data_IF_780560647181
#
_entry.id   IF_780560647181
#
_cell.length_a   1.000
_cell.length_b   1.000
_cell.length_c   1.000
_cell.angle_alpha   90.00
_cell.angle_beta   90.00
_cell.angle_gamma   90.00
#
_symmetry.space_group_name_H-M   'P 1'
#
loop_
_entity.id
_entity.type
_entity.pdbx_description
1 polymer ?
#
# COMPACT_ATOMS: atom_id res chain seq x y z
N UNK A 1 -28.44 14.19 -66.30
CA UNK A 1 -27.26 13.53 -67.28
C UNK A 1 -26.26 12.46 -66.33
N UNK A 2 -26.37 11.25 -66.42
CA UNK A 2 -25.18 10.45 -65.78
C UNK A 2 -24.17 10.54 -66.64
N UNK A 3 -22.74 10.04 -66.20
CA UNK A 3 -22.42 8.95 -66.76
C UNK A 3 -21.69 7.92 -65.51
N UNK A 4 -22.39 6.88 -65.17
CA UNK A 4 -21.66 5.08 -65.62
C UNK A 4 -20.08 4.70 -65.20
N UNK A 5 -20.40 3.81 -64.09
CA UNK A 5 -19.96 2.68 -63.76
C UNK A 5 -18.87 2.04 -64.23
N UNK A 6 -17.45 1.47 -64.00
CA UNK A 6 -16.64 1.15 -64.07
C UNK A 6 -16.06 0.33 -62.89
N UNK A 7 -16.07 -0.76 -62.79
CA UNK A 7 -16.31 -2.13 -61.93
C UNK A 7 -14.78 -2.96 -61.69
N UNK A 8 -13.56 -2.62 -60.85
CA UNK A 8 -12.76 -3.77 -60.82
C UNK A 8 -12.44 -4.37 -59.50
N UNK A 9 -12.17 -6.12 -60.17
CA UNK A 9 -12.45 -7.21 -59.38
C UNK A 9 -11.36 -7.27 -58.01
N UNK A 10 -12.05 -8.05 -57.19
CA UNK A 10 -10.96 -8.64 -56.04
C UNK A 10 -9.98 -9.63 -56.99
N UNK A 11 -8.62 -9.42 -56.12
CA UNK A 11 -7.88 -10.79 -55.63
C UNK A 11 -7.79 -10.59 -53.87
N UNK A 12 -7.84 -11.16 -53.06
CA UNK A 12 -7.08 -11.58 -51.69
C UNK A 12 -6.15 -12.81 -52.24
N UNK A 13 -5.06 -12.45 -52.07
CA UNK A 13 -3.99 -13.26 -51.75
C UNK A 13 -3.52 -13.89 -50.18
N UNK A 14 -4.54 -15.24 -50.37
CA UNK A 14 -3.65 -15.82 -49.32
C UNK A 14 -2.52 -16.41 -48.99
N UNK A 15 -1.71 -16.55 -48.49
CA UNK A 15 -0.13 -17.26 -47.67
C UNK A 15 -0.59 -18.03 -46.37
N UNK A 16 -0.41 -19.21 -46.71
CA UNK A 16 -0.40 -20.28 -45.76
C UNK A 16 -0.06 -20.59 -44.19
N UNK A 17 0.02 -20.68 -43.19
CA UNK A 17 0.30 -22.07 -42.58
C UNK A 17 -0.50 -22.97 -42.27
N UNK A 18 -0.12 -23.89 -42.21
CA UNK A 18 -0.85 -25.52 -42.24
C UNK A 18 -1.18 -26.05 -40.79
N UNK A 19 -2.49 -26.19 -41.22
CA UNK A 19 -3.39 -26.59 -39.87
C UNK A 19 -3.47 -28.55 -40.15
N UNK A 20 -2.59 -29.24 -40.24
CA UNK A 20 -2.66 -30.68 -39.50
C UNK A 20 -2.69 -30.54 -37.93
N UNK A 21 -3.83 -30.27 -37.64
CA UNK A 21 -4.83 -31.34 -38.07
C UNK A 21 -4.26 -32.50 -37.75
N UNK A 22 -3.94 -33.17 -36.64
CA UNK A 22 -4.48 -34.61 -36.05
C UNK A 22 -5.90 -34.51 -34.91
N UNK A 23 -6.94 -34.40 -34.76
CA UNK A 23 -7.78 -35.06 -34.17
C UNK A 23 -8.16 -36.52 -35.08
N UNK A 24 -8.08 -37.13 -33.69
CA UNK A 24 -9.14 -38.22 -34.30
C UNK A 24 -9.27 -39.64 -33.18
N UNK A 25 -9.52 -39.56 -31.71
CA UNK A 25 -11.02 -40.39 -32.00
C UNK A 25 -10.55 -41.84 -31.65
N UNK A 26 -10.29 -42.31 -30.49
CA UNK A 26 -11.38 -43.26 -29.91
C UNK A 26 -10.85 -44.07 -28.66
N UNK A 27 -10.98 -44.07 -27.63
CA UNK A 27 -10.95 -44.69 -26.02
C UNK A 27 -11.22 -43.85 -24.82
N UNK A 28 -12.23 -43.56 -24.68
CA UNK A 28 -12.81 -44.35 -22.72
C UNK A 28 -12.13 -44.59 -21.87
N UNK A 29 -12.06 -43.67 -20.78
CA UNK A 29 -11.29 -43.89 -19.79
C UNK A 29 -11.20 -45.41 -18.92
N UNK A 30 -10.74 -45.39 -17.94
CA UNK A 30 -11.32 -44.35 -16.80
C UNK A 30 -9.76 -44.04 -15.75
N UNK A 31 -10.59 -42.93 -14.58
CA UNK A 31 -9.92 -42.61 -13.38
C UNK A 31 -8.55 -43.01 -12.53
N UNK A 32 -7.68 -42.73 -12.32
CA UNK A 32 -7.38 -42.34 -10.73
C UNK A 32 -6.54 -41.41 -10.88
N UNK A 33 -6.65 -40.84 -9.30
CA UNK A 33 -5.44 -39.99 -8.67
C UNK A 33 -4.33 -40.55 -8.42
N UNK A 34 -3.30 -39.93 -8.44
CA UNK A 34 -2.27 -40.01 -7.26
C UNK A 34 -0.79 -39.31 -8.13
N UNK A 35 -0.18 -38.30 -6.78
CA UNK A 35 0.87 -37.33 -6.76
C UNK A 35 2.17 -37.91 -7.53
N UNK A 36 3.09 -36.82 -7.00
CA UNK A 36 4.34 -37.41 -7.56
C UNK A 36 5.43 -37.21 -8.87
N UNK A 37 5.77 -36.43 -9.28
CA UNK A 37 7.09 -36.53 -10.34
C UNK A 37 8.31 -35.43 -9.33
N UNK A 38 8.98 -35.53 -9.30
CA UNK A 38 10.83 -35.24 -9.18
C UNK A 38 10.90 -34.05 -9.34
N UNK A 39 11.46 -33.57 -8.18
CA UNK A 39 12.78 -32.43 -8.37
C UNK A 39 13.56 -32.25 -9.83
N UNK A 40 14.14 -31.77 -10.39
CA UNK A 40 14.90 -31.36 -10.63
C UNK A 40 15.73 -30.33 -10.64
N UNK A 41 17.09 -30.87 -9.83
CA UNK A 41 17.81 -29.26 -9.42
C UNK A 41 18.24 -28.60 -10.09
N UNK A 42 17.88 -27.45 -10.59
CA UNK A 42 18.59 -26.51 -11.65
C UNK A 42 18.99 -25.42 -10.15
N UNK A 43 20.45 -25.08 -9.98
CA UNK A 43 21.05 -24.35 -8.80
C UNK A 43 19.81 -22.83 -8.59
N UNK A 44 18.46 -23.23 -8.45
CA UNK A 44 17.56 -22.35 -8.06
C UNK A 44 17.46 -21.47 -6.69
N UNK A 45 17.70 -20.04 -7.46
CA UNK A 45 17.46 -19.46 -6.35
C UNK A 45 16.07 -19.49 -5.77
N UNK A 46 15.50 -19.87 -4.49
CA UNK A 46 14.63 -20.08 -3.42
C UNK A 46 13.62 -19.12 -3.89
N UNK A 47 12.80 -19.11 -4.80
CA UNK A 47 11.91 -18.25 -5.04
C UNK A 47 10.96 -18.25 -3.78
N UNK A 48 10.61 -17.15 -3.49
CA UNK A 48 9.72 -17.13 -1.76
C UNK A 48 8.20 -16.36 -2.39
N UNK A 49 7.06 -17.09 -2.30
CA UNK A 49 5.66 -17.15 -2.34
C UNK A 49 5.03 -16.05 -1.14
N UNK A 50 4.64 -15.13 -1.44
CA UNK A 50 3.48 -14.52 -0.21
C UNK A 50 2.66 -14.91 0.43
N UNK A 51 2.83 -15.44 1.25
CA UNK A 51 1.46 -15.80 2.12
C UNK A 51 0.56 -15.44 2.42
N UNK A 52 0.38 -14.01 1.87
CA UNK A 52 -0.93 -13.17 1.87
C UNK A 52 -1.21 -12.89 0.44
N UNK A 53 -0.45 -12.38 -0.70
CA UNK A 53 -1.22 -12.20 -2.08
C UNK A 53 -0.37 -12.62 -3.15
N UNK A 54 -0.02 -14.31 -2.51
CA UNK A 54 0.42 -15.40 -3.28
C UNK A 54 1.64 -15.00 -4.67
N UNK A 55 2.04 -13.68 -4.44
CA UNK A 55 3.03 -13.05 -5.47
C UNK A 55 3.93 -13.57 -5.44
N UNK A 56 4.95 -14.49 -6.18
CA UNK A 56 6.27 -14.55 -6.05
C UNK A 56 7.41 -14.09 -6.43
N UNK A 57 8.15 -13.98 -5.48
CA UNK A 57 9.20 -12.93 -5.15
C UNK A 57 10.54 -13.90 -5.46
N UNK A 58 11.32 -13.04 -6.72
CA UNK A 58 12.93 -13.48 -7.11
C UNK A 58 13.87 -12.78 -6.47
N UNK A 59 14.76 -13.75 -5.98
CA UNK A 59 16.01 -12.80 -5.09
C UNK A 59 17.12 -12.60 -6.63
N UNK A 60 17.87 -11.39 -5.83
CA UNK A 60 17.84 -11.28 -4.59
C UNK A 60 17.35 -9.95 -4.01
N UNK A 61 16.72 -10.28 -2.66
CA UNK A 61 16.24 -9.26 -2.37
C UNK A 61 16.82 -7.66 -1.60
N UNK A 62 16.24 -6.73 -1.72
CA UNK A 62 16.56 -5.34 -0.29
C UNK A 62 17.16 -6.30 0.89
N UNK A 63 17.64 -5.56 1.69
CA UNK A 63 18.00 -6.08 3.01
C UNK A 63 17.17 -6.11 3.95
N UNK A 64 15.45 -5.09 4.02
CA UNK A 64 14.68 -5.36 4.72
C UNK A 64 14.10 -6.24 4.62
N UNK A 65 14.09 -6.49 2.97
CA UNK A 65 12.91 -7.63 2.79
C UNK A 65 13.51 -9.16 2.89
N UNK A 66 14.79 -9.58 2.87
CA UNK A 66 15.68 -10.58 2.88
C UNK A 66 15.55 -11.01 4.62
N UNK A 67 15.49 -9.89 5.38
CA UNK A 67 15.23 -9.77 6.83
C UNK A 67 14.18 -10.53 7.19
N UNK A 68 12.98 -9.88 6.59
CA UNK A 68 11.23 -10.47 6.69
C UNK A 68 11.01 -11.64 5.87
N UNK A 69 11.70 -11.66 4.93
CA UNK A 69 11.29 -13.58 4.28
C UNK A 69 12.04 -14.08 4.90
N UNK A 70 12.92 -14.30 5.66
CA UNK A 70 14.15 -15.05 6.21
C UNK A 70 13.26 -15.07 7.83
N UNK A 71 12.69 -13.97 8.27
CA UNK A 71 11.85 -14.03 9.49
C UNK A 71 10.42 -15.30 9.46
N UNK A 72 9.93 -15.07 8.23
CA UNK A 72 8.88 -15.80 8.21
C UNK A 72 9.25 -17.41 7.57
N UNK A 73 10.46 -17.54 6.96
CA UNK A 73 11.03 -18.97 6.83
C UNK A 73 11.29 -19.55 8.42
N UNK A 74 11.88 -18.95 9.26
CA UNK A 74 12.37 -19.46 10.39
C UNK A 74 11.10 -19.98 11.03
N UNK A 75 10.12 -18.74 11.37
CA UNK A 75 9.03 -18.78 11.98
C UNK A 75 7.80 -20.32 11.46
N UNK A 76 8.41 -20.33 10.15
CA UNK A 76 7.25 -22.03 9.44
C UNK A 76 8.13 -22.80 9.74
N UNK A 77 9.37 -23.03 10.12
CA UNK A 77 9.94 -24.07 10.34
C UNK A 77 10.05 -24.32 12.11
N UNK A 78 10.26 -23.13 12.86
CA UNK A 78 9.82 -23.27 14.03
C UNK A 78 8.45 -24.36 14.39
N UNK A 79 7.30 -23.30 14.03
CA UNK A 79 6.07 -24.23 14.01
C UNK A 79 6.01 -25.43 13.65
N UNK A 80 6.21 -25.62 12.42
CA UNK A 80 6.64 -27.45 11.84
C UNK A 80 7.02 -28.20 12.92
N UNK A 81 8.22 -27.62 13.54
CA UNK A 81 9.14 -28.55 14.79
C UNK A 81 8.12 -29.10 15.78
N UNK A 82 7.88 -28.05 16.48
CA UNK A 82 6.85 -27.70 17.42
C UNK A 82 5.54 -28.40 17.21
N UNK A 83 5.13 -28.22 16.22
CA UNK A 83 3.73 -29.59 15.66
C UNK A 83 4.65 -31.14 15.85
N UNK A 84 5.41 -31.04 15.16
CA UNK A 84 5.94 -32.67 14.77
C UNK A 84 6.25 -33.20 16.45
N UNK A 85 7.48 -32.74 17.26
CA UNK A 85 7.14 -33.10 18.65
C UNK A 85 6.15 -33.16 19.40
N UNK A 86 4.74 -32.19 19.45
CA UNK A 86 3.48 -32.84 19.76
C UNK A 86 3.27 -34.17 19.51
N UNK A 87 3.74 -34.19 18.20
CA UNK A 87 2.83 -35.65 17.49
C UNK A 87 3.67 -36.48 18.14
N UNK A 88 5.19 -36.66 17.63
CA UNK A 88 5.74 -37.29 18.42
C UNK A 88 5.31 -38.02 19.81
N UNK A 89 5.32 -36.69 20.95
CA UNK A 89 4.66 -37.13 21.78
C UNK A 89 3.71 -37.75 22.31
N UNK A 90 2.19 -37.53 21.33
CA UNK A 90 1.13 -38.28 21.30
C UNK A 90 1.09 -39.48 20.55
N UNK A 91 2.31 -39.86 19.73
CA UNK A 91 2.10 -41.35 19.29
C UNK A 91 3.10 -42.03 20.30
N UNK A 92 3.43 -41.67 20.91
CA UNK A 92 3.91 -42.78 22.41
C UNK A 92 2.99 -42.68 22.93
N UNK A 93 2.17 -42.21 23.41
CA UNK A 93 1.12 -42.09 24.48
C UNK A 93 0.25 -43.33 23.97
N UNK A 94 -0.01 -42.74 22.61
CA UNK A 94 -1.56 -44.09 22.21
C UNK A 94 -1.09 -45.38 21.79
N UNK A 95 0.30 -45.38 21.47
CA UNK A 95 1.34 -46.60 21.52
C UNK A 95 1.12 -47.50 23.19
N UNK A 96 1.25 -46.52 23.93
CA UNK A 96 1.15 -46.96 25.43
C UNK A 96 0.14 -47.56 25.62
N UNK A 97 -1.39 -46.88 25.20
CA UNK A 97 -2.75 -46.95 25.28
C UNK A 97 -3.40 -48.50 24.26
N UNK A 98 -2.20 -49.59 23.51
CA UNK A 98 -2.51 -50.33 22.98
C UNK A 98 -3.38 -49.90 21.61
N UNK A 99 -3.45 -48.73 21.22
CA UNK A 99 -4.03 -48.40 19.53
C UNK A 99 -3.16 -49.24 18.28
N UNK A 100 -3.60 -49.34 17.86
CA UNK A 100 -2.63 -50.22 16.39
C UNK A 100 -3.06 -49.52 15.09
N UNK A 101 -3.82 -48.59 14.93
CA UNK A 101 -4.07 -47.42 13.56
C UNK A 101 -3.47 -46.34 14.63
N UNK A 102 -2.48 -45.54 13.92
CA UNK A 102 -1.57 -44.03 14.29
C UNK A 102 -1.56 -43.30 13.13
N UNK A 103 -2.35 -42.07 13.23
CA UNK A 103 -3.05 -41.11 12.24
C UNK A 103 -1.71 -40.81 11.77
N UNK A 104 -0.65 -40.54 10.51
CA UNK A 104 0.24 -40.07 9.88
C UNK A 104 0.39 -38.55 10.39
N UNK A 105 1.54 -37.35 10.82
CA UNK A 105 1.48 -36.16 10.84
C UNK A 105 1.20 -35.78 9.88
N UNK A 106 0.50 -34.69 9.54
CA UNK A 106 -0.21 -33.66 8.79
C UNK A 106 0.01 -32.37 9.28
N UNK A 107 0.49 -31.49 8.75
CA UNK A 107 0.59 -30.07 8.96
C UNK A 107 -1.30 -29.46 8.57
N UNK A 108 -1.35 -28.83 9.07
CA UNK A 108 -2.95 -28.07 8.88
C UNK A 108 -2.58 -26.70 8.85
N UNK A 109 -1.94 -25.95 9.35
CA UNK A 109 -1.90 -24.31 8.64
C UNK A 109 -0.54 -24.56 8.82
N UNK A 110 0.39 -22.93 7.82
CA UNK A 110 1.29 -22.49 7.81
C UNK A 110 2.14 -22.34 9.27
N UNK A 111 1.57 -22.06 10.59
CA UNK A 111 2.08 -21.59 11.26
C UNK A 111 2.12 -19.91 11.76
N UNK A 112 1.44 -19.21 10.30
CA UNK A 112 2.02 -17.74 10.33
C UNK A 112 0.08 -16.90 10.99
N UNK A 113 1.00 -15.97 11.81
CA UNK A 113 -0.44 -15.32 12.03
C UNK A 113 -0.62 -14.62 10.92
N UNK A 114 -1.96 -13.80 10.88
CA UNK A 114 -2.33 -12.97 9.59
C UNK A 114 -1.50 -11.79 10.02
N UNK A 115 -1.24 -11.15 10.96
CA UNK A 115 -0.37 -10.31 11.16
C UNK A 115 1.40 -10.23 10.37
N UNK A 116 1.63 -11.49 10.74
CA UNK A 116 2.54 -12.07 9.98
C UNK A 116 2.92 -12.12 8.27
N UNK A 117 1.55 -12.28 7.64
CA UNK A 117 1.47 -12.42 6.48
C UNK A 117 1.27 -11.01 6.08
N UNK A 118 0.60 -9.88 6.52
CA UNK A 118 0.10 -9.03 6.34
C UNK A 118 1.71 -7.97 6.24
N UNK A 119 2.32 -7.91 7.37
CA UNK A 119 3.61 -7.93 7.32
C UNK A 119 4.60 -7.91 6.56
N UNK A 120 4.76 -9.33 5.74
CA UNK A 120 5.75 -9.43 4.58
C UNK A 120 5.08 -8.97 3.57
N UNK A 121 3.64 -8.78 3.19
CA UNK A 121 3.25 -8.05 2.50
C UNK A 121 3.48 -7.14 2.15
N UNK A 122 3.05 -6.17 3.07
CA UNK A 122 3.50 -4.80 3.30
C UNK A 122 5.20 -4.63 2.73
N UNK A 123 5.67 -5.24 3.08
CA UNK A 123 7.20 -4.99 2.58
C UNK A 123 7.68 -5.24 1.33
N UNK A 124 7.24 -6.35 1.31
CA UNK A 124 7.38 -6.70 -0.40
C UNK A 124 7.21 -5.75 -1.42
N UNK A 125 5.80 -5.26 -0.64
CA UNK A 125 5.12 -4.13 -2.33
C UNK A 125 6.10 -3.01 -1.70
N UNK A 126 6.33 -2.56 -0.83
CA UNK A 126 7.55 -1.56 -0.14
C UNK A 126 8.96 -1.45 -1.18
N UNK A 127 9.57 -2.84 -0.56
CA UNK A 127 10.67 -2.68 -0.97
C UNK A 127 11.01 -2.56 -2.89
N UNK A 128 9.66 -3.34 -3.35
CA UNK A 128 9.89 -3.82 -4.55
C UNK A 128 8.93 -3.19 -5.43
N UNK A 129 8.04 -2.48 -5.03
CA UNK A 129 7.33 -2.01 -6.26
C UNK A 129 7.78 -0.15 -5.59
N UNK A 130 7.35 0.52 -4.36
CA UNK A 130 7.10 1.28 -4.34
C UNK A 130 8.29 2.31 -4.59
N UNK A 131 9.08 1.82 -3.44
CA UNK A 131 10.83 2.19 -3.34
C UNK A 131 11.25 2.84 -4.88
N UNK A 132 11.22 1.41 -5.66
CA UNK A 132 11.74 1.74 -6.84
C UNK A 132 10.88 3.36 -7.64
N UNK A 133 9.86 3.17 -7.60
CA UNK A 133 8.95 4.19 -8.21
C UNK A 133 9.12 5.66 -7.42
N UNK A 134 9.32 5.66 -6.01
CA UNK A 134 9.55 6.76 -5.46
C UNK A 134 10.86 7.49 -6.18
N UNK A 135 11.90 6.69 -5.96
CA UNK A 135 12.90 6.93 -6.81
C UNK A 135 13.35 7.18 -8.32
N UNK A 136 12.50 7.08 -8.90
CA UNK A 136 12.26 7.04 -10.37
C UNK A 136 11.43 8.65 -10.43
N UNK A 137 10.63 9.06 -9.46
CA UNK A 137 9.82 10.48 -9.05
C UNK A 137 10.70 11.39 -8.32
N UNK A 138 11.97 10.70 -7.91
CA UNK A 138 12.86 11.39 -7.25
C UNK A 138 12.33 12.38 -5.91
N UNK A 139 11.10 11.29 -5.06
CA UNK A 139 11.28 11.57 -3.89
C UNK A 139 12.13 11.03 -3.03
N UNK A 140 11.91 12.07 -1.67
CA UNK A 140 13.46 11.81 -1.02
C UNK A 140 13.57 10.30 -0.12
N UNK A 141 14.51 9.33 0.14
CA UNK A 141 14.39 8.20 0.40
C UNK A 141 14.10 8.20 1.88
N UNK A 142 14.84 9.17 2.33
CA UNK A 142 14.63 9.39 4.02
C UNK A 142 14.14 10.45 4.29
N UNK A 143 13.41 10.75 5.27
CA UNK A 143 12.84 11.87 5.63
C UNK A 143 13.22 12.37 7.59
N UNK A 144 14.39 13.47 7.84
CA UNK A 144 14.39 13.50 9.10
C UNK A 144 13.67 13.83 9.48
N UNK A 145 12.45 13.27 10.65
CA UNK A 145 11.66 13.43 11.02
C UNK A 145 11.82 14.59 12.68
N UNK A 146 12.81 14.09 13.22
CA UNK A 146 13.55 15.16 14.17
C UNK A 146 13.73 16.19 13.73
N UNK A 147 13.92 16.72 12.71
CA UNK A 147 13.91 18.44 11.85
C UNK A 147 12.61 18.98 11.83
N UNK A 148 12.12 18.14 11.49
CA UNK A 148 10.65 18.03 10.88
C UNK A 148 9.67 19.77 11.41
N UNK A 149 9.73 19.67 12.94
CA UNK A 149 9.08 20.97 14.01
C UNK A 149 9.98 22.30 13.52
N UNK A 150 11.38 22.19 13.67
CA UNK A 150 11.75 23.39 12.67
C UNK A 150 11.96 24.16 11.73
N UNK A 151 11.44 22.87 10.67
CA UNK A 151 10.93 23.33 8.77
C UNK A 151 9.07 24.08 9.72
N UNK A 152 8.47 23.39 10.25
CA UNK A 152 7.37 23.86 10.28
C UNK A 152 7.08 25.25 11.08
N UNK A 153 8.06 25.04 11.96
CA UNK A 153 8.38 26.59 13.07
C UNK A 153 8.29 27.59 11.53
N UNK A 154 9.40 27.51 10.94
CA UNK A 154 9.78 28.32 9.69
C UNK A 154 8.59 28.93 8.88
N UNK A 155 7.45 28.12 9.14
CA UNK A 155 6.49 28.32 8.03
C UNK A 155 5.42 29.58 9.16
N UNK A 156 5.67 29.62 10.42
CA UNK A 156 4.73 30.18 10.98
C UNK A 156 4.21 31.34 10.48
N UNK A 157 4.35 32.50 9.92
CA UNK A 157 4.10 33.67 9.60
C UNK A 157 3.37 33.55 8.41
N UNK A 158 3.37 32.61 7.25
CA UNK A 158 2.99 32.48 6.06
C UNK A 158 1.76 31.53 6.61
N UNK A 159 1.08 30.73 7.39
CA UNK A 159 0.53 29.97 8.07
C UNK A 159 -0.43 31.35 8.71
N UNK A 160 -0.14 31.44 9.26
CA UNK A 160 -0.66 32.86 9.99
C UNK A 160 -1.34 33.85 9.20
N UNK A 161 -1.01 34.10 7.84
CA UNK A 161 -1.59 34.74 6.99
C UNK A 161 -2.93 34.24 6.39
N UNK A 162 -2.85 32.95 6.47
CA UNK A 162 -4.05 32.24 6.22
C UNK A 162 -4.89 32.13 7.24
N UNK A 163 -4.59 31.87 8.32
CA UNK A 163 -5.25 31.91 9.74
C UNK A 163 -5.81 32.81 9.92
N UNK A 164 -5.19 34.05 9.15
CA UNK A 164 -5.79 35.79 9.32
C UNK A 164 -6.90 36.12 8.28
N UNK A 165 -7.33 35.35 7.37
CA UNK A 165 -7.79 35.51 6.10
C UNK A 165 -7.45 36.30 4.83
N UNK A 166 -6.07 36.80 5.35
CA UNK A 166 -5.06 37.81 4.46
C UNK A 166 -5.00 37.13 2.97
N UNK A 167 -4.39 35.60 2.89
CA UNK A 167 -4.84 34.64 1.65
C UNK A 167 -5.95 33.80 1.80
N UNK A 168 -6.12 33.30 0.53
CA UNK A 168 -7.12 32.33 0.31
C UNK A 168 -6.46 30.62 0.50
N UNK A 169 -7.09 30.16 0.81
CA UNK A 169 -6.33 28.54 1.36
C UNK A 169 -7.36 27.46 0.45
N UNK A 170 -7.05 27.11 -0.75
CA UNK A 170 -7.72 25.94 -1.08
C UNK A 170 -8.32 24.96 -0.08
N UNK A 171 -7.08 24.41 0.99
CA UNK A 171 -7.91 23.45 1.96
C UNK A 171 -8.83 23.65 2.60
N UNK A 172 -8.71 25.44 2.71
CA UNK A 172 -9.78 26.39 3.94
C UNK A 172 -11.43 26.07 3.25
N UNK A 173 -11.44 26.21 1.74
CA UNK A 173 -12.60 26.24 1.04
C UNK A 173 -13.08 25.10 0.86
N UNK A 174 -12.39 23.66 0.38
CA UNK A 174 -12.68 22.63 0.58
C UNK A 174 -13.29 22.09 1.55
N UNK A 175 -12.98 22.63 2.85
CA UNK A 175 -13.01 22.15 4.02
C UNK A 175 -14.73 22.82 4.83
N UNK A 176 -14.64 23.92 4.10
CA UNK A 176 -15.98 24.80 4.09
C UNK A 176 -17.02 24.24 3.34
N UNK A 177 -16.75 24.02 1.92
CA UNK A 177 -17.73 23.31 0.81
C UNK A 177 -18.37 21.67 1.24
N UNK A 178 -17.20 20.89 1.82
CA UNK A 178 -18.03 19.93 2.79
C UNK A 178 -18.78 19.88 3.86
N UNK A 179 -18.74 20.95 4.64
CA UNK A 179 -19.56 21.35 5.60
C UNK A 179 -20.99 21.97 5.08
N UNK A 180 -21.15 22.57 3.99
CA UNK A 180 -22.59 23.44 3.54
C UNK A 180 -22.74 22.66 2.71
N UNK A 181 -22.13 21.34 2.13
CA UNK A 181 -22.77 20.17 1.78
C UNK A 181 -23.54 19.40 2.24
N UNK A 182 -23.10 18.53 3.02
CA UNK A 182 -23.31 17.85 4.60
C UNK A 182 -23.92 17.84 5.49
N UNK A 183 -23.83 19.09 5.54
CA UNK A 183 -23.94 19.44 7.11
C UNK A 183 -22.90 19.31 8.42
N UNK A 184 -22.75 20.61 8.98
CA UNK A 184 -21.40 20.13 10.29
C UNK A 184 -22.01 18.84 10.97
N UNK A 185 -22.76 18.30 11.43
CA UNK A 185 -22.51 17.29 12.23
C UNK A 185 -22.33 16.30 11.33
N UNK A 186 -23.11 16.21 9.86
CA UNK A 186 -22.14 14.49 8.79
C UNK A 186 -21.29 14.99 8.68
N UNK A 187 -20.60 15.80 8.32
CA UNK A 187 -18.92 16.16 8.55
C UNK A 187 -17.81 16.18 9.38
N UNK A 188 -19.22 16.21 10.18
CA UNK A 188 -18.19 14.77 11.70
C UNK A 188 -18.59 13.81 11.91
N UNK A 189 -18.94 12.99 10.86
CA UNK A 189 -19.39 11.54 11.18
C UNK A 189 -18.34 10.43 10.96
N UNK A 190 -18.33 9.79 11.16
CA UNK A 190 -16.52 8.79 10.67
C UNK A 190 -16.36 8.42 9.54
N UNK A 191 -16.97 8.37 8.87
CA UNK A 191 -17.11 7.95 7.23
C UNK A 191 -16.29 9.29 6.85
N UNK A 192 -16.80 10.38 7.02
CA UNK A 192 -16.94 11.89 6.51
C UNK A 192 -15.08 12.00 7.19
N UNK A 193 -15.07 12.11 8.35
CA UNK A 193 -13.21 12.13 8.92
C UNK A 193 -12.57 11.18 8.61
N UNK A 194 -12.62 9.90 8.03
CA UNK A 194 -12.04 9.29 7.00
C UNK A 194 -11.58 9.53 5.98
N UNK A 195 -12.42 10.28 4.86
CA UNK A 195 -12.58 10.99 3.76
C UNK A 195 -11.44 11.97 3.86
N UNK A 196 -11.43 12.80 4.95
CA UNK A 196 -10.88 14.33 4.95
C UNK A 196 -9.62 13.69 5.64
N UNK A 197 -9.26 12.79 6.33
CA UNK A 197 -7.89 12.16 6.61
C UNK A 197 -7.12 11.82 5.54
N UNK A 198 -7.87 11.39 5.00
CA UNK A 198 -7.29 10.53 3.71
C UNK A 198 -6.79 11.66 2.74
N UNK A 199 -7.71 12.74 2.70
CA UNK A 199 -7.28 13.52 1.60
C UNK A 199 -6.44 15.05 2.26
N UNK A 200 -6.53 15.08 3.30
CA UNK A 200 -5.35 15.88 4.13
C UNK A 200 -4.54 15.45 4.65
N UNK A 201 -3.54 13.88 4.14
CA UNK A 201 -2.44 13.64 4.35
C UNK A 201 -1.41 14.60 3.88
N UNK A 202 0.15 14.48 4.09
CA UNK A 202 0.79 15.41 3.76
C UNK A 202 2.09 14.60 2.60
N UNK A 203 1.36 13.32 1.60
CA UNK A 203 1.65 13.16 1.07
C UNK A 203 3.09 11.66 1.13
N UNK A 204 3.91 11.96 0.82
CA UNK A 204 5.15 11.33 1.21
C UNK A 204 5.73 11.32 2.93
N UNK A 205 4.88 12.23 3.21
CA UNK A 205 5.41 12.23 5.19
C UNK A 205 4.60 11.68 5.77
N UNK A 206 3.33 10.70 5.09
CA UNK A 206 2.54 9.81 5.97
C UNK A 206 1.78 10.60 7.26
N UNK A 207 1.55 9.27 7.66
CA UNK A 207 0.31 9.48 9.44
C UNK A 207 1.80 9.87 10.08
N UNK A 208 2.92 9.26 10.22
CA UNK A 208 4.02 9.98 10.90
C UNK A 208 4.10 11.47 10.72
N UNK A 209 4.33 12.49 9.69
CA UNK A 209 4.33 13.28 9.15
C UNK A 209 3.15 14.18 10.04
N UNK A 210 2.29 13.89 9.12
CA UNK A 210 0.60 13.84 9.82
C UNK A 210 1.08 14.39 11.33
N UNK A 211 1.39 13.29 12.06
CA UNK A 211 1.25 13.63 13.60
C UNK A 211 2.12 15.01 14.09
N UNK A 212 3.11 14.77 13.71
CA UNK A 212 4.38 15.59 13.61
C UNK A 212 4.10 16.65 13.82
N UNK A 213 3.53 17.25 12.49
CA UNK A 213 2.94 18.37 11.82
C UNK A 213 1.71 18.75 12.98
N UNK A 214 1.03 18.15 13.07
CA UNK A 214 -0.36 18.50 14.12
C UNK A 214 0.06 18.66 15.30
N UNK A 215 1.52 17.83 15.69
CA UNK A 215 1.46 18.24 17.52
C UNK A 215 2.13 20.11 17.26
N UNK A 216 3.06 20.24 16.05
CA UNK A 216 3.77 21.38 16.22
C UNK A 216 2.88 22.52 16.09
N UNK A 217 2.01 22.24 15.31
CA UNK A 217 1.09 23.29 14.81
C UNK A 217 0.14 23.51 16.05
N UNK A 218 -0.38 22.94 16.21
CA UNK A 218 -1.18 22.54 18.14
C UNK A 218 -0.13 23.55 18.83
N UNK A 219 0.81 23.65 19.23
CA UNK A 219 1.67 24.25 20.42
C UNK A 219 1.91 25.57 19.07
N UNK A 220 1.96 25.93 18.48
CA UNK A 220 2.11 27.17 17.82
C UNK A 220 0.99 27.91 17.62
N UNK A 221 -0.61 27.21 17.49
CA UNK A 221 -1.65 27.90 17.09
C UNK A 221 -2.85 27.95 17.86
N UNK A 222 -3.54 26.75 18.62
CA UNK A 222 -4.43 26.07 19.37
C UNK A 222 -4.76 27.29 20.30
N UNK A 223 -4.02 27.77 21.07
CA UNK A 223 -4.50 28.50 22.27
C UNK A 223 -3.90 29.88 21.97
N UNK A 224 -3.53 30.15 21.02
CA UNK A 224 -3.04 31.38 20.93
C UNK A 224 -3.29 32.44 19.54
N UNK A 225 -3.94 31.59 18.57
CA UNK A 225 -4.16 32.47 17.35
C UNK A 225 -5.51 32.08 16.71
N UNK A 226 -6.08 30.44 16.97
CA UNK A 226 -7.06 30.48 16.69
C UNK A 226 -8.38 30.50 17.55
N UNK A 227 -9.29 31.56 16.78
CA UNK A 227 -10.21 32.15 17.35
C UNK A 227 -11.60 30.84 16.95
N UNK A 228 -12.27 31.00 17.39
CA UNK A 228 -13.67 30.35 16.69
C UNK A 228 -14.42 30.97 15.07
N UNK A 229 -13.94 32.35 15.17
CA UNK A 229 -14.26 33.21 14.46
C UNK A 229 -13.52 32.85 13.15
N UNK A 230 -11.96 32.65 13.61
CA UNK A 230 -11.34 32.69 12.40
C UNK A 230 -11.36 30.99 11.85
N UNK A 231 -11.77 30.54 12.82
CA UNK A 231 -11.77 29.07 12.15
C UNK A 231 -13.34 28.85 11.38
N UNK A 232 -14.48 29.48 11.63
CA UNK A 232 -15.36 29.27 11.13
C UNK A 232 -16.33 28.82 9.67
N UNK A 233 -16.22 27.40 9.58
CA UNK A 233 -17.88 26.75 10.30
C UNK A 233 -16.40 25.76 11.01
N UNK A 234 -15.49 25.59 10.94
CA UNK A 234 -14.22 24.65 11.58
C UNK A 234 -14.48 24.93 12.95
N UNK A 235 -13.81 24.24 13.77
CA UNK A 235 -13.03 24.23 15.24
C UNK A 235 -11.89 24.13 14.98
N UNK A 236 -11.07 25.03 15.91
CA UNK A 236 -9.68 25.23 16.09
C UNK A 236 -8.86 23.79 15.19
N UNK A 237 -9.07 22.66 16.07
CA UNK A 237 -8.35 21.41 16.01
C UNK A 237 -8.56 20.90 14.76
N UNK A 238 -10.23 20.96 13.94
CA UNK A 238 -10.28 20.72 12.76
C UNK A 238 -10.00 21.56 11.56
N UNK A 239 -9.78 23.10 11.82
CA UNK A 239 -8.66 23.60 10.88
C UNK A 239 -7.56 23.32 11.08
N UNK A 240 -6.61 23.04 12.21
CA UNK A 240 -5.60 22.49 12.04
C UNK A 240 -5.13 21.53 11.07
N UNK A 241 -5.88 20.52 11.37
CA UNK A 241 -6.02 19.17 10.48
C UNK A 241 -6.20 18.80 8.96
N UNK A 242 -7.35 19.62 8.94
CA UNK A 242 -8.20 19.81 7.80
C UNK A 242 -7.44 21.00 6.84
N UNK A 243 -6.85 22.02 7.39
CA UNK A 243 -6.02 23.50 6.78
C UNK A 243 -4.82 23.25 6.58
N UNK A 244 -4.26 23.53 7.73
CA UNK A 244 -2.98 23.83 8.38
C UNK A 244 -1.91 22.49 8.01
N UNK A 245 -2.64 21.45 8.52
CA UNK A 245 -2.36 20.09 8.31
C UNK A 245 -1.25 20.08 6.41
N UNK A 246 -2.55 20.01 5.66
CA UNK A 246 -2.09 20.09 4.12
C UNK A 246 -1.43 21.27 3.65
N UNK A 247 -1.62 22.24 4.01
CA UNK A 247 -0.84 23.52 3.85
C UNK A 247 0.56 23.51 4.25
N UNK A 248 0.37 22.85 5.19
CA UNK A 248 2.25 22.28 5.63
C UNK A 248 2.86 21.37 4.81
N UNK A 249 2.19 20.38 4.73
CA UNK A 249 2.56 19.14 3.53
C UNK A 249 3.15 20.11 2.59
N UNK A 250 1.79 20.97 1.93
CA UNK A 250 2.35 21.22 0.24
C UNK A 250 3.80 21.81 0.66
N UNK A 251 4.14 22.81 1.36
CA UNK A 251 5.10 23.77 1.58
C UNK A 251 6.67 22.75 1.90
N UNK A 252 6.40 22.00 2.72
CA UNK A 252 7.96 20.94 3.43
C UNK A 252 7.89 20.17 1.35
N UNK A 253 6.91 19.93 1.09
CA UNK A 253 7.07 19.21 -0.52
C UNK A 253 7.93 19.85 -1.66
N UNK A 254 7.11 21.68 -1.72
CA UNK A 254 7.90 22.25 -2.04
C UNK A 254 9.37 22.70 -1.90
N UNK A 255 9.90 22.90 -0.44
CA UNK A 255 11.21 22.77 -0.10
C UNK A 255 12.30 21.68 -0.69
N UNK A 256 11.28 20.39 -0.45
CA UNK A 256 12.45 19.31 -0.69
C UNK A 256 12.47 18.90 -1.98
N UNK A 257 11.55 19.58 -3.02
CA UNK A 257 10.98 19.20 -4.52
C UNK A 257 11.91 20.26 -5.00
N UNK A 258 11.73 21.41 -4.63
CA UNK A 258 12.19 23.06 -5.25
C UNK A 258 10.84 22.88 -6.34
N UNK A 259 9.78 22.49 -6.09
CA UNK A 259 8.73 23.31 -7.02
C UNK A 259 7.47 24.24 -6.65
N UNK A 260 7.23 24.73 -7.60
CA UNK A 260 5.79 25.38 -7.15
C UNK A 260 4.81 24.53 -6.48
N UNK A 261 3.48 25.74 -5.76
CA UNK A 261 2.77 25.40 -4.92
C UNK A 261 1.88 24.08 -5.75
N UNK A 262 1.44 24.65 -6.81
CA UNK A 262 0.07 23.86 -7.32
C UNK A 262 1.02 22.14 -7.83
N UNK A 263 2.73 22.30 -8.32
CA UNK A 263 3.22 20.96 -8.04
C UNK A 263 3.60 20.18 -7.08
N UNK A 264 3.62 21.18 -6.16
CA UNK A 264 3.67 20.09 -4.97
C UNK A 264 2.56 19.47 -4.10
N UNK A 265 0.96 20.15 -4.84
CA UNK A 265 -0.47 19.67 -4.40
C UNK A 265 -0.64 18.56 -5.06
N UNK A 266 -0.31 18.53 -6.57
CA UNK A 266 -0.08 16.90 -7.43
C UNK A 266 0.46 16.30 -6.40
N UNK A 267 2.36 16.63 -6.26
CA UNK A 267 2.99 15.44 -5.61
C UNK A 267 2.48 14.96 -4.24
N UNK A 268 1.99 15.78 -3.52
CA UNK A 268 1.17 15.30 -1.80
C UNK A 268 0.15 14.32 -2.36
N UNK A 269 -0.95 14.32 -3.80
CA UNK A 269 -1.67 13.73 -3.53
C UNK A 269 -1.25 12.22 -4.41
N UNK A 270 -0.55 12.44 -5.38
CA UNK A 270 0.28 11.40 -6.01
C UNK A 270 1.09 10.45 -4.84
N UNK A 271 1.62 11.09 -3.54
CA UNK A 271 2.71 10.50 -2.69
C UNK A 271 1.87 10.36 -1.52
N UNK A 272 0.95 9.64 -1.48
CA UNK A 272 0.06 9.40 -0.18
C UNK A 272 0.03 7.91 -0.24
N UNK A 273 0.32 6.85 -1.52
CA UNK A 273 0.69 5.65 -1.61
C UNK A 273 1.80 5.05 -0.71
N UNK A 274 2.59 5.91 -1.07
CA UNK A 274 4.49 6.06 -0.40
C UNK A 274 4.51 6.41 0.97
N UNK A 275 3.19 6.94 2.14
CA UNK A 275 3.33 7.47 2.59
C UNK A 275 3.80 6.24 4.24
N UNK A 276 3.85 5.04 3.66
CA UNK A 276 3.67 3.89 4.34
C UNK A 276 5.47 3.43 4.39
N UNK A 277 7.01 4.12 3.27
CA UNK A 277 8.16 4.30 3.78
C UNK A 277 8.35 4.07 5.18
#
# INVERSE_FOLDING_TARGET
>A
MKPTEGRVHKKRVAADVDLSKFSDIFGIGPSNRTSSTTTSVSRGYLVFECPFCYETLIPPYPEELEKAVKAVKDKKIAYEQDQRKMYEERICQEKAEGRVFIEPFMMHDDGLLEEDKKMICKTHKRELELKPRAREKGYPETIDFDKLASRIIAFKDDLLVIIDGKAESGFALEAKRVIDQVGANKARDTTEMMNQFEATLPGYYGMKGAEKIMETLCQLFLDKELTKQKCWPLKPVEYIQQVLVPECGVRLIQQDMGVESDKAKEIMKESVEYSLY
#
